data_IF_313185100280
#
_entry.id   IF_313185100280
#
_cell.length_a   1.000
_cell.length_b   1.000
_cell.length_c   1.000
_cell.angle_alpha   90.00
_cell.angle_beta   90.00
_cell.angle_gamma   90.00
#
_symmetry.space_group_name_H-M   'P 1'
#
loop_
_entity.id
_entity.type
_entity.pdbx_description
1 polymer ?
#
# COMPACT_ATOMS: atom_id res chain seq x y z
N UNK A 1 -13.36 -11.71 2.91
CA UNK A 1 -11.89 -11.41 1.98
C UNK A 1 -11.68 -10.73 1.20
N UNK A 2 -10.87 -9.16 1.84
CA UNK A 2 -10.14 -8.11 0.83
C UNK A 2 -9.00 -7.76 1.57
N UNK A 3 -7.58 -8.49 1.22
CA UNK A 3 -6.55 -8.01 1.89
C UNK A 3 -6.53 -6.80 1.44
N UNK A 4 -5.28 -6.59 2.69
CA UNK A 4 -5.52 -4.75 2.50
C UNK A 4 -4.32 -4.61 1.88
N UNK A 5 -4.59 -4.35 0.51
CA UNK A 5 -3.51 -4.08 -1.10
C UNK A 5 -2.57 -2.73 0.17
N UNK A 6 -1.29 -2.68 0.33
CA UNK A 6 -0.12 -2.22 0.80
C UNK A 6 -0.12 -1.90 -0.25
N UNK A 7 -0.41 -0.57 -1.14
CA UNK A 7 0.18 0.01 -1.71
C UNK A 7 1.76 0.56 -2.12
N UNK A 8 2.42 0.72 -0.89
CA UNK A 8 3.96 1.33 -0.90
C UNK A 8 5.11 0.10 -0.47
N UNK A 9 4.50 -1.24 -0.49
CA UNK A 9 5.08 -2.26 -0.88
C UNK A 9 5.59 -2.72 -2.35
N UNK A 10 6.96 -1.94 -2.79
CA UNK A 10 7.38 -2.80 -4.05
C UNK A 10 8.31 -3.84 -3.65
N UNK A 11 7.98 -4.42 -4.55
CA UNK A 11 8.84 -5.82 -4.86
C UNK A 11 9.98 -5.41 -5.45
N UNK A 12 11.11 -5.94 -4.39
CA UNK A 12 12.11 -6.16 -4.52
C UNK A 12 12.31 -7.55 -5.42
N UNK A 13 13.72 -7.89 -6.31
CA UNK A 13 13.83 -9.11 -6.93
C UNK A 13 14.23 -10.20 -5.84
N UNK A 14 13.92 -10.05 -4.70
CA UNK A 14 14.26 -11.12 -3.87
C UNK A 14 13.11 -11.23 -2.85
N UNK A 15 12.24 -11.37 -3.05
CA UNK A 15 10.88 -11.59 -2.73
C UNK A 15 10.31 -11.19 -0.95
N UNK A 16 10.96 -9.89 -1.60
CA UNK A 16 10.63 -8.81 -0.16
C UNK A 16 9.84 -7.66 -0.28
N UNK A 17 9.01 -6.80 0.08
CA UNK A 17 8.48 -5.66 0.01
C UNK A 17 9.60 -4.59 1.29
N UNK A 18 9.77 -3.38 0.52
CA UNK A 18 10.51 -2.13 1.38
C UNK A 18 9.28 -1.24 1.15
N UNK A 19 9.30 -0.16 2.19
CA UNK A 19 8.73 1.34 2.05
C UNK A 19 9.70 1.54 0.97
N UNK A 20 8.98 1.98 -0.04
CA UNK A 20 9.43 2.94 -1.47
C UNK A 20 9.15 4.22 -0.96
N UNK A 21 10.61 4.98 -1.34
CA UNK A 21 10.42 6.46 -0.93
C UNK A 21 10.17 7.19 -1.95
N UNK A 22 9.98 6.95 -3.12
CA UNK A 22 8.83 7.47 -4.32
C UNK A 22 8.28 6.02 -4.90
N UNK A 23 7.18 6.07 -5.24
CA UNK A 23 5.70 5.47 -5.85
C UNK A 23 5.27 5.69 -6.76
N UNK A 24 4.94 4.70 -8.04
CA UNK A 24 4.43 5.01 -9.05
C UNK A 24 2.87 4.61 -9.50
N UNK A 25 2.02 5.37 -9.32
CA UNK A 25 0.52 5.38 -9.58
C UNK A 25 0.61 4.60 -10.61
N UNK A 26 -0.77 3.60 -9.97
CA UNK A 26 -1.08 2.07 -10.89
C UNK A 26 -2.30 2.89 -11.74
N UNK A 27 -2.91 4.21 -11.20
CA UNK A 27 -4.16 4.83 -12.45
C UNK A 27 -3.64 5.40 -13.19
N UNK A 28 -2.53 6.12 -13.04
CA UNK A 28 -2.04 7.50 -13.96
C UNK A 28 -0.59 7.21 -14.33
N UNK A 29 0.10 6.17 -13.59
CA UNK A 29 1.79 6.33 -14.11
C UNK A 29 2.61 6.93 -13.17
N UNK A 30 1.83 8.10 -12.73
CA UNK A 30 2.97 9.47 -11.90
C UNK A 30 4.03 8.86 -11.00
N UNK A 31 5.09 8.86 -10.81
CA UNK A 31 5.81 9.15 -9.22
C UNK A 31 5.32 10.02 -9.04
N UNK A 32 4.88 9.43 -7.50
CA UNK A 32 4.99 10.09 -6.57
C UNK A 32 5.30 9.66 -5.03
N UNK A 33 5.46 11.02 -4.12
CA UNK A 33 6.31 11.30 -3.09
C UNK A 33 5.49 10.45 -1.85
N UNK A 34 5.76 9.83 -1.04
CA UNK A 34 5.08 8.98 -0.05
C UNK A 34 3.69 10.63 0.61
N UNK A 35 4.57 11.22 0.94
CA UNK A 35 3.98 12.38 1.96
C UNK A 35 2.67 12.82 1.03
N UNK A 36 2.69 13.10 -0.03
CA UNK A 36 2.09 13.04 -1.48
C UNK A 36 1.05 12.24 -1.86
N UNK A 37 0.97 11.02 -1.38
CA UNK A 37 -0.02 9.81 -2.18
C UNK A 37 -0.93 10.22 -1.94
N UNK A 38 -1.84 10.32 -0.45
CA UNK A 38 -2.89 10.31 -0.22
C UNK A 38 -3.46 11.32 -1.11
N UNK A 39 -2.97 12.91 -1.33
CA UNK A 39 -3.52 13.83 -1.57
C UNK A 39 -3.45 13.56 -3.36
N UNK A 40 -3.12 12.78 -3.75
CA UNK A 40 -2.94 12.39 -5.22
C UNK A 40 -3.92 11.72 -5.68
N UNK A 41 -4.33 10.28 -4.87
CA UNK A 41 -4.89 9.57 -4.78
C UNK A 41 -6.66 9.93 -4.58
N UNK A 42 -6.61 11.03 -4.30
CA UNK A 42 -8.23 11.88 -3.79
C UNK A 42 -8.52 12.70 -5.18
N UNK A 43 -7.67 12.68 -5.96
CA UNK A 43 -7.70 13.28 -8.07
C UNK A 43 -8.13 12.06 -8.22
N UNK A 44 -8.35 10.43 -8.17
CA UNK A 44 -8.49 9.84 -8.75
C UNK A 44 -10.43 9.17 -7.98
N UNK A 45 -10.66 9.83 -7.02
CA UNK A 45 -12.13 9.49 -6.47
C UNK A 45 -12.76 10.17 -7.97
N UNK A 46 -14.06 8.45 -7.89
CA UNK A 46 -15.14 8.90 -8.80
C UNK A 46 -16.43 9.60 -7.86
N UNK A 47 -17.06 10.45 -8.19
CA UNK A 47 -18.41 11.05 -7.19
C UNK A 47 -19.63 10.09 -7.78
N UNK A 48 -20.03 9.62 -6.82
CA UNK A 48 -21.59 8.89 -6.81
C UNK A 48 -22.25 9.03 -5.53
N UNK A 49 -23.14 10.31 -6.01
CA UNK A 49 -24.26 10.99 -5.39
C UNK A 49 -23.52 11.21 -3.88
N UNK A 50 -24.02 10.73 -2.57
CA UNK A 50 -23.35 11.71 -1.38
C UNK A 50 -22.43 10.51 -1.39
N UNK A 51 -21.85 9.42 -2.03
CA UNK A 51 -20.78 8.59 -1.79
C UNK A 51 -19.42 8.91 -2.92
N UNK A 52 -18.67 8.52 -2.50
CA UNK A 52 -17.67 8.36 -3.63
C UNK A 52 -16.72 7.18 -4.00
N UNK A 53 -16.42 6.55 -5.05
CA UNK A 53 -16.04 5.32 -5.32
C UNK A 53 -14.27 5.65 -5.69
N UNK A 54 -13.45 4.74 -4.63
CA UNK A 54 -12.24 4.75 -4.79
C UNK A 54 -11.24 4.45 -6.48
N UNK A 55 -10.52 5.17 -6.45
CA UNK A 55 -10.21 4.47 -7.36
C UNK A 55 -9.18 3.47 -7.29
N UNK A 56 -8.08 3.58 -5.95
CA UNK A 56 -7.48 1.96 -5.65
C UNK A 56 -7.83 1.08 -5.85
N UNK A 57 -8.80 0.48 -5.11
CA UNK A 57 -10.04 -0.60 -4.78
C UNK A 57 -12.01 -0.69 -5.39
N UNK A 58 -12.17 0.56 -6.23
CA UNK A 58 -13.19 0.51 -6.23
C UNK A 58 -14.46 0.66 -5.32
N UNK A 59 -14.14 0.20 -4.32
CA UNK A 59 -14.74 0.68 -3.31
C UNK A 59 -15.70 1.54 -2.97
N UNK A 60 -16.75 1.70 -2.98
CA UNK A 60 -17.95 2.74 -2.46
C UNK A 60 -17.54 3.43 -1.10
N UNK A 61 -17.25 4.36 -0.72
CA UNK A 61 -17.04 4.91 0.63
C UNK A 61 -18.07 6.18 0.90
N UNK A 62 -18.38 7.02 2.01
CA UNK A 62 -18.86 7.87 2.38
C UNK A 62 -17.81 9.47 2.12
N UNK A 63 -18.39 10.23 1.81
CA UNK A 63 -17.29 11.80 1.08
C UNK A 63 -16.48 12.08 2.47
N UNK A 64 -17.16 11.67 3.28
CA UNK A 64 -15.79 12.81 4.75
C UNK A 64 -15.32 11.62 5.33
N UNK A 65 -15.10 10.41 4.70
CA UNK A 65 -13.96 9.21 5.40
C UNK A 65 -13.27 8.84 4.55
N UNK A 66 -13.19 8.89 3.02
CA UNK A 66 -12.45 8.79 1.62
C UNK A 66 -11.14 8.94 1.85
N UNK A 67 -11.07 10.48 2.92
CA UNK A 67 -9.38 10.11 2.87
C UNK A 67 -8.62 9.36 3.67
N UNK A 68 -9.35 9.02 4.83
CA UNK A 68 -9.22 8.02 5.67
C UNK A 68 -9.29 7.00 5.22
N UNK A 69 -10.10 6.03 4.26
CA UNK A 69 -9.65 4.65 3.50
C UNK A 69 -8.69 5.44 2.36
N UNK A 70 -8.17 6.07 1.82
CA UNK A 70 -7.32 6.52 1.10
C UNK A 70 -5.85 6.13 2.02
N UNK A 71 -5.76 6.80 3.18
CA UNK A 71 -4.66 6.72 4.13
C UNK A 71 -4.27 5.31 4.45
N UNK A 72 -5.20 4.43 4.31
CA UNK A 72 -5.65 2.95 4.40
C UNK A 72 -4.59 2.26 3.94
N UNK A 73 -4.44 2.54 2.55
CA UNK A 73 -4.23 1.72 1.30
C UNK A 73 -2.95 1.87 1.38
N UNK A 74 -2.19 3.22 2.13
CA UNK A 74 -0.97 3.59 2.23
C UNK A 74 0.03 3.05 3.41
N UNK A 75 -1.10 2.77 4.81
CA UNK A 75 -0.49 2.72 6.17
C UNK A 75 0.22 1.30 6.35
N UNK A 76 1.10 1.14 5.88
CA UNK A 76 2.16 0.61 6.77
C UNK A 76 2.77 1.11 8.31
N UNK A 77 2.67 0.13 8.89
CA UNK A 77 2.95 0.60 10.71
C UNK A 77 4.10 1.42 10.26
N UNK A 78 4.03 2.11 10.90
CA UNK A 78 5.28 3.45 11.05
C UNK A 78 6.76 2.90 11.81
N UNK A 79 7.44 2.71 10.46
CA UNK A 79 8.88 1.90 10.80
C UNK A 79 8.72 1.69 9.12
N UNK A 80 10.51 1.50 9.28
CA UNK A 80 10.90 0.57 7.86
C UNK A 80 10.46 -0.89 7.61
N UNK A 81 9.41 -1.33 7.56
CA UNK A 81 9.05 -2.35 8.15
C UNK A 81 9.24 -3.54 6.84
N UNK A 82 9.46 -4.77 6.79
CA UNK A 82 9.86 -5.74 5.68
C UNK A 82 9.03 -6.37 5.12
N UNK A 83 7.97 -6.89 4.54
CA UNK A 83 7.09 -7.81 4.55
C UNK A 83 7.57 -8.78 3.79
N UNK A 84 7.24 -10.48 4.30
CA UNK A 84 6.75 -11.15 3.14
C UNK A 84 6.37 -11.38 1.87
N UNK A 85 6.88 -11.48 0.41
CA UNK A 85 6.15 -12.00 -0.48
C UNK A 85 5.80 -12.74 -0.61
N UNK A 86 5.84 -13.96 0.27
CA UNK A 86 4.80 -15.04 -0.03
C UNK A 86 3.67 -15.77 1.19
N UNK A 87 3.61 -14.76 2.09
CA UNK A 87 2.82 -14.98 3.59
C UNK A 87 2.29 -13.59 3.96
N UNK A 88 3.13 -12.54 3.61
CA UNK A 88 2.35 -10.96 4.15
C UNK A 88 3.31 -10.64 5.54
N UNK A 89 3.72 -11.58 5.82
CA UNK A 89 4.26 -11.50 7.50
C UNK A 89 5.31 -10.06 7.66
N UNK A 90 4.79 -9.43 8.41
CA UNK A 90 5.68 -8.19 8.84
C UNK A 90 6.95 -8.55 9.65
N UNK A 91 8.01 -7.76 9.04
CA UNK A 91 9.76 -7.73 9.90
C UNK A 91 9.85 -6.30 9.97
N UNK A 92 10.77 -6.13 11.72
CA UNK A 92 11.09 -4.88 11.98
C UNK A 92 12.62 -4.53 10.97
N UNK A 93 12.87 -5.49 10.63
CA UNK A 93 14.30 -5.19 10.03
C UNK A 93 14.88 -6.32 8.90
N UNK A 94 15.26 -6.40 7.77
CA UNK A 94 15.74 -7.45 6.22
C UNK A 94 16.31 -8.35 6.77
N UNK A 95 16.84 -8.40 7.72
CA UNK A 95 17.68 -10.03 8.10
C UNK A 95 16.36 -10.74 8.55
N UNK A 96 15.95 -10.03 9.83
CA UNK A 96 14.55 -11.09 10.35
C UNK A 96 13.90 -11.58 9.11
N UNK A 97 13.49 -10.87 7.92
CA UNK A 97 13.10 -10.94 7.00
C UNK A 97 13.23 -12.19 5.84
N UNK A 98 14.49 -12.25 5.95
CA UNK A 98 15.24 -12.85 4.83
C UNK A 98 15.35 -14.74 5.88
N UNK A 99 15.87 -14.38 6.93
CA UNK A 99 15.87 -15.60 7.83
C UNK A 99 14.03 -16.28 7.85
N UNK A 100 13.55 -15.60 7.89
CA UNK A 100 11.76 -16.14 8.08
C UNK A 100 11.73 -16.85 6.05
N UNK A 101 11.78 -16.30 5.35
CA UNK A 101 11.90 -16.64 3.99
C UNK A 101 12.10 -17.93 3.49
N UNK A 102 13.85 -17.95 3.62
CA UNK A 102 14.88 -19.63 4.29
C UNK A 102 13.85 -20.37 4.90
N UNK A 103 14.02 -20.25 6.63
CA UNK A 103 13.05 -21.71 7.37
C UNK A 103 11.87 -21.68 7.11
N UNK A 104 10.85 -20.89 6.25
CA UNK A 104 9.63 -21.08 6.16
C UNK A 104 9.14 -21.29 5.12
N UNK A 105 9.79 -20.87 4.12
CA UNK A 105 9.53 -20.92 2.53
C UNK A 105 10.08 -21.52 1.53
N UNK A 106 11.80 -21.64 1.86
CA UNK A 106 12.43 -22.51 0.88
C UNK A 106 11.88 -24.12 1.13
#
# INVERSE_FOLDING_TARGET
MAGEICLICQAKGDGYFVAATEYKCTICGAAIDWDNAVSHYMKHVKPSGNDVICGICNAKVKKNDVRNHIRSHFAVGEGNRYFCGVCGREFVDREALLVHITRTHE
#
